data_IF_410690561033
#
_entry.id   IF_410690561033
#
_cell.length_a   1.000
_cell.length_b   1.000
_cell.length_c   1.000
_cell.angle_alpha   90.00
_cell.angle_beta   90.00
_cell.angle_gamma   90.00
#
_symmetry.space_group_name_H-M   'P 1'
#
loop_
_entity.id
_entity.type
_entity.pdbx_description
1 polymer ?
#
# COMPACT_ATOMS: atom_id res chain seq x y z
N UNK A 1 -25.93 -32.26 28.71
CA UNK A 1 -26.35 -31.75 27.26
C UNK A 1 -25.79 -30.25 26.61
N UNK A 2 -24.12 -29.97 26.20
CA UNK A 2 -24.60 -28.65 26.16
C UNK A 2 -24.92 -27.83 24.79
N UNK A 3 -25.94 -27.36 24.77
CA UNK A 3 -26.32 -26.93 23.48
C UNK A 3 -25.55 -26.08 22.54
N UNK A 4 -25.64 -26.58 21.39
CA UNK A 4 -24.82 -26.02 19.99
C UNK A 4 -25.71 -24.44 19.70
N UNK A 5 -25.07 -23.42 20.29
CA UNK A 5 -25.59 -22.28 19.67
C UNK A 5 -25.57 -21.95 17.83
N UNK A 6 -25.99 -22.04 17.23
CA UNK A 6 -25.65 -22.47 15.81
C UNK A 6 -24.95 -20.78 15.86
N UNK A 7 -23.83 -20.86 14.93
CA UNK A 7 -22.87 -19.43 14.60
C UNK A 7 -23.73 -18.30 14.07
N UNK A 8 -23.24 -17.59 14.88
CA UNK A 8 -23.81 -15.92 14.69
C UNK A 8 -23.43 -15.60 13.20
N UNK A 9 -24.45 -15.64 12.20
CA UNK A 9 -24.47 -14.67 10.64
C UNK A 9 -23.50 -13.43 11.09
N UNK A 10 -22.27 -13.80 10.07
CA UNK A 10 -21.45 -12.25 9.79
C UNK A 10 -22.38 -11.18 8.87
N UNK A 11 -22.65 -9.91 9.52
CA UNK A 11 -23.39 -8.90 8.75
C UNK A 11 -23.42 -9.04 6.86
N UNK A 12 -23.95 -8.54 6.51
CA UNK A 12 -23.58 -8.13 4.78
C UNK A 12 -22.30 -6.96 5.18
N UNK A 13 -21.60 -7.20 4.30
CA UNK A 13 -20.60 -5.69 4.18
C UNK A 13 -19.32 -5.93 5.13
N UNK A 14 -19.28 -7.10 5.60
CA UNK A 14 -18.27 -7.70 6.38
C UNK A 14 -17.56 -8.35 5.66
N UNK A 15 -16.19 -8.43 5.62
CA UNK A 15 -15.50 -9.69 4.60
C UNK A 15 -15.38 -10.94 5.57
N UNK A 16 -15.90 -12.27 4.78
CA UNK A 16 -16.12 -12.73 5.20
C UNK A 16 -14.63 -13.37 6.04
N UNK A 17 -13.47 -13.29 5.62
CA UNK A 17 -12.31 -13.71 6.79
C UNK A 17 -12.35 -12.52 7.75
N UNK A 18 -12.89 -11.53 7.84
CA UNK A 18 -12.58 -10.66 9.07
C UNK A 18 -13.77 -11.10 9.95
N UNK A 19 -14.93 -10.92 9.82
CA UNK A 19 -16.32 -11.91 10.02
C UNK A 19 -16.09 -13.11 10.98
N UNK A 20 -15.39 -13.86 10.29
CA UNK A 20 -14.68 -15.12 10.83
C UNK A 20 -13.76 -15.14 11.87
N UNK A 21 -12.89 -14.66 11.63
CA UNK A 21 -11.69 -13.64 12.54
C UNK A 21 -12.29 -13.65 13.74
N UNK A 22 -13.14 -12.38 14.02
CA UNK A 22 -13.53 -11.56 14.82
C UNK A 22 -14.72 -12.73 15.94
N UNK A 23 -15.16 -13.28 14.90
CA UNK A 23 -16.08 -14.62 16.10
C UNK A 23 -15.08 -15.36 16.48
N UNK A 24 -14.06 -15.96 15.96
CA UNK A 24 -13.00 -16.79 16.41
C UNK A 24 -12.55 -16.35 18.09
N UNK A 25 -12.46 -15.02 17.84
CA UNK A 25 -11.28 -14.11 18.79
C UNK A 25 -12.85 -13.16 20.08
N UNK A 26 -13.75 -13.42 19.51
CA UNK A 26 -14.85 -12.79 20.71
C UNK A 26 -14.89 -11.44 20.66
N UNK A 27 -14.29 -10.48 19.18
CA UNK A 27 -14.57 -9.32 19.39
C UNK A 27 -15.82 -8.63 18.66
N UNK A 28 -16.21 -7.44 19.02
CA UNK A 28 -17.25 -7.10 18.06
C UNK A 28 -16.81 -7.41 16.95
N UNK A 29 -17.96 -7.23 15.82
CA UNK A 29 -17.95 -7.38 14.38
C UNK A 29 -17.66 -6.25 13.41
N UNK A 30 -16.53 -5.89 12.95
CA UNK A 30 -16.36 -4.02 12.56
C UNK A 30 -17.87 -3.84 11.97
N UNK A 31 -18.40 -2.60 12.03
CA UNK A 31 -19.38 -1.92 10.71
C UNK A 31 -19.07 -2.30 9.38
N UNK A 32 -19.95 -2.40 9.05
CA UNK A 32 -19.85 -2.58 7.30
C UNK A 32 -19.04 -1.71 6.64
N UNK A 33 -18.08 -1.66 6.09
CA UNK A 33 -16.89 -0.40 5.29
C UNK A 33 -18.22 0.03 4.60
N UNK A 34 -17.76 2.01 4.46
CA UNK A 34 -18.84 2.67 3.47
C UNK A 34 -18.92 2.03 2.67
N UNK A 35 -19.58 2.57 1.61
CA UNK A 35 -19.83 2.50 0.19
C UNK A 35 -18.66 2.67 -0.40
N UNK A 36 -18.20 2.31 -1.02
CA UNK A 36 -17.05 3.04 -2.05
C UNK A 36 -17.53 4.27 -2.79
N UNK A 37 -18.81 4.31 -3.55
CA UNK A 37 -19.07 5.50 -4.03
C UNK A 37 -19.29 7.06 -2.80
N UNK A 38 -20.04 6.14 -1.88
CA UNK A 38 -20.56 7.50 -1.05
C UNK A 38 -19.01 7.65 0.17
N UNK A 39 -17.60 6.94 -0.04
CA UNK A 39 -16.65 7.54 0.28
C UNK A 39 -15.88 8.38 -0.67
N UNK A 40 -16.55 8.23 -2.10
CA UNK A 40 -15.61 9.19 -3.36
C UNK A 40 -16.37 10.13 -3.52
N UNK A 41 -17.68 10.01 -2.44
CA UNK A 41 -18.70 11.17 -2.97
C UNK A 41 -18.79 12.21 -1.29
N UNK A 42 -17.90 11.53 -0.81
CA UNK A 42 -17.84 12.56 0.24
C UNK A 42 -16.46 13.13 0.32
N UNK A 43 -15.25 12.41 -0.20
CA UNK A 43 -13.90 13.23 -0.18
C UNK A 43 -14.36 14.02 -1.72
N UNK A 44 -15.37 14.23 -2.65
CA UNK A 44 -14.99 15.06 -3.82
C UNK A 44 -16.41 16.31 -3.55
N UNK A 45 -17.53 15.94 -2.63
CA UNK A 45 -18.37 16.89 -2.41
C UNK A 45 -18.45 17.77 -1.89
N UNK A 46 -17.62 17.97 -1.20
CA UNK A 46 -16.89 19.36 -0.81
C UNK A 46 -15.54 20.30 -0.67
N UNK A 47 -15.19 20.35 -1.62
CA UNK A 47 -13.44 20.78 -2.13
C UNK A 47 -13.62 21.75 -1.51
N UNK A 48 -12.74 21.87 -0.31
CA UNK A 48 -11.99 23.45 0.22
C UNK A 48 -11.81 24.08 -0.56
N UNK A 49 -12.46 25.09 -1.16
CA UNK A 49 -11.59 26.37 -2.33
C UNK A 49 -10.06 26.00 -2.90
N UNK A 50 -10.21 24.87 -3.96
CA UNK A 50 -8.98 24.69 -4.77
C UNK A 50 -9.34 25.80 -5.97
N UNK A 51 -9.40 26.54 -5.73
CA UNK A 51 -9.50 28.27 -6.68
C UNK A 51 -8.49 28.90 -6.96
N UNK A 52 -7.47 28.84 -5.50
CA UNK A 52 -6.31 29.45 -5.73
C UNK A 52 -5.04 28.55 -7.37
N UNK A 53 -4.83 29.58 -7.73
CA UNK A 53 -3.68 29.17 -9.02
C UNK A 53 -2.48 28.41 -8.29
N UNK A 54 -2.67 27.23 -7.80
CA UNK A 54 -1.71 25.82 -7.66
C UNK A 54 -1.52 25.51 -8.57
N UNK A 55 -0.36 24.46 -8.97
CA UNK A 55 -0.06 23.63 -9.62
C UNK A 55 -1.57 22.80 -10.08
N UNK A 56 -2.26 22.75 -10.90
CA UNK A 56 -2.96 21.73 -11.59
C UNK A 56 -1.92 20.37 -11.80
N UNK A 57 -1.65 19.58 -10.52
CA UNK A 57 -0.63 18.03 -11.06
C UNK A 57 -1.21 17.64 -12.41
N UNK A 58 -0.44 18.25 -13.57
CA UNK A 58 -0.52 17.32 -14.62
C UNK A 58 0.02 16.35 -14.17
N UNK A 59 -0.90 14.86 -14.15
CA UNK A 59 -0.63 13.76 -14.36
C UNK A 59 -0.45 13.53 -15.90
N UNK A 60 0.99 12.83 -16.18
CA UNK A 60 0.88 13.01 -18.02
C UNK A 60 0.10 12.05 -18.86
N UNK A 61 -0.13 11.87 -19.09
CA UNK A 61 -1.33 10.95 -19.88
C UNK A 61 -0.69 9.16 -20.19
N UNK A 62 0.49 9.20 -19.64
CA UNK A 62 1.65 7.92 -19.92
C UNK A 62 1.06 7.49 -18.55
N UNK A 63 0.46 7.97 -17.61
CA UNK A 63 0.74 7.73 -15.99
C UNK A 63 -1.25 8.04 -15.75
N UNK A 64 -1.86 7.75 -16.90
CA UNK A 64 -2.96 6.97 -16.70
C UNK A 64 -4.03 5.86 -17.25
N UNK A 65 -4.02 4.80 -16.88
CA UNK A 65 -4.87 4.21 -17.32
C UNK A 65 -6.67 4.09 -17.57
N UNK A 66 -7.28 3.79 -18.92
CA UNK A 66 -8.97 3.35 -18.22
C UNK A 66 -8.98 2.44 -17.37
N UNK A 67 -9.53 2.40 -16.60
CA UNK A 67 -9.88 1.81 -15.49
C UNK A 67 -11.06 0.30 -16.12
N UNK A 68 -10.51 -0.97 -16.06
CA UNK A 68 -11.25 -2.04 -16.33
C UNK A 68 -11.27 -2.99 -14.95
N UNK A 69 -12.19 -2.90 -14.11
CA UNK A 69 -12.62 -3.35 -12.86
C UNK A 69 -12.36 -4.99 -12.94
N UNK A 70 -11.82 -5.31 -12.92
CA UNK A 70 -11.52 -6.46 -12.18
C UNK A 70 -10.11 -7.36 -12.07
N UNK A 71 -10.13 -7.21 -10.97
CA UNK A 71 -8.30 -7.16 -9.69
C UNK A 71 -8.11 -9.14 -9.96
N UNK A 72 -7.22 -9.95 -10.38
CA UNK A 72 -7.15 -11.05 -9.84
C UNK A 72 -6.90 -11.02 -8.42
N UNK A 73 -6.69 -12.48 -8.05
CA UNK A 73 -6.34 -12.93 -6.30
C UNK A 73 -5.16 -11.72 -6.00
N UNK A 74 -4.87 -10.96 -5.29
CA UNK A 74 -3.92 -10.47 -4.90
C UNK A 74 -3.13 -11.78 -4.07
N UNK A 75 -1.67 -11.74 -4.96
CA UNK A 75 -0.78 -12.46 -4.15
C UNK A 75 -0.03 -11.78 -2.26
N UNK A 76 -0.09 -12.15 -1.59
CA UNK A 76 0.16 -12.25 -0.29
C UNK A 76 0.97 -10.55 -0.63
N UNK A 77 0.76 -9.43 0.16
CA UNK A 77 1.60 -8.30 0.56
C UNK A 77 2.62 -8.70 1.51
N UNK A 78 2.93 -9.76 2.05
CA UNK A 78 4.15 -9.64 3.19
C UNK A 78 4.29 -10.82 3.57
N UNK A 79 5.20 -11.49 4.00
CA UNK A 79 5.00 -13.14 4.61
C UNK A 79 4.41 -13.07 5.62
N UNK A 80 3.67 -14.15 6.03
CA UNK A 80 3.32 -14.65 7.18
C UNK A 80 3.54 -14.34 8.16
N UNK A 81 4.81 -14.60 8.58
CA UNK A 81 5.77 -14.48 9.59
C UNK A 81 6.26 -12.71 10.11
N UNK A 82 5.99 -11.38 9.16
CA UNK A 82 5.91 -10.09 8.51
C UNK A 82 4.60 -9.77 9.69
N UNK A 83 3.57 -10.86 9.52
CA UNK A 83 2.34 -10.04 10.03
C UNK A 83 1.99 -9.35 11.67
N UNK A 84 1.49 -8.27 11.47
CA UNK A 84 1.60 -7.97 13.13
C UNK A 84 0.79 -8.81 13.97
N UNK A 85 0.78 -9.31 15.39
CA UNK A 85 -0.26 -9.65 15.73
C UNK A 85 -1.25 -8.56 16.48
N UNK A 86 -2.67 -9.04 15.97
CA UNK A 86 -3.73 -8.29 15.51
C UNK A 86 -4.03 -7.88 17.12
N UNK A 87 -3.98 -8.11 18.31
CA UNK A 87 -3.81 -7.85 19.37
C UNK A 87 -2.93 -6.83 19.95
N UNK A 88 -2.55 -6.81 19.20
CA UNK A 88 -1.09 -5.94 19.97
C UNK A 88 -0.09 -5.21 18.88
N UNK A 89 -0.67 -5.29 17.65
CA UNK A 89 0.19 -4.81 16.62
C UNK A 89 -1.01 -4.31 15.63
N UNK A 90 -0.47 -3.10 14.75
CA UNK A 90 -1.74 -2.52 13.83
C UNK A 90 -0.78 -2.29 12.23
N UNK A 91 -1.30 -2.39 11.17
CA UNK A 91 -1.01 -1.79 9.62
C UNK A 91 -1.08 -0.54 9.86
N UNK A 92 0.22 0.69 9.45
CA UNK A 92 -0.12 1.94 9.36
C UNK A 92 0.13 2.50 7.95
N UNK A 93 -0.56 3.25 7.20
CA UNK A 93 -0.79 3.44 6.26
C UNK A 93 0.03 5.46 6.20
N UNK A 94 1.08 5.14 5.48
CA UNK A 94 1.79 6.49 4.99
C UNK A 94 1.74 7.06 3.88
N UNK A 95 1.30 8.13 3.52
CA UNK A 95 1.09 9.11 2.88
C UNK A 95 2.07 10.45 2.85
N UNK A 96 3.10 10.09 1.91
CA UNK A 96 4.14 11.11 2.03
C UNK A 96 5.27 10.75 0.62
N UNK A 97 6.57 11.37 1.05
CA UNK A 97 7.75 11.21 -0.08
C UNK A 97 8.15 9.81 -0.66
N UNK A 98 8.02 9.14 1.02
CA UNK A 98 8.72 7.82 0.62
C UNK A 98 8.91 8.00 2.36
N UNK A 99 8.99 5.97 2.83
CA UNK A 99 9.86 5.56 3.92
C UNK A 99 11.18 5.14 3.73
N UNK A 100 12.12 5.31 4.21
CA UNK A 100 13.25 4.62 4.63
C UNK A 100 13.18 3.41 4.81
N UNK A 101 12.72 2.60 3.75
CA UNK A 101 11.96 1.03 4.14
C UNK A 101 13.18 0.31 4.53
N UNK A 102 14.07 0.29 3.67
CA UNK A 102 15.51 -0.47 3.70
C UNK A 102 16.24 -0.64 5.35
N UNK A 103 15.97 0.77 5.63
CA UNK A 103 16.91 0.98 6.94
C UNK A 103 16.36 -0.04 7.93
N UNK A 104 17.45 -0.47 9.23
CA UNK A 104 17.90 -1.28 9.52
C UNK A 104 16.91 -1.60 10.96
N UNK A 105 16.16 -0.17 11.41
CA UNK A 105 15.39 -0.34 12.43
C UNK A 105 13.51 -0.33 11.42
N UNK A 106 13.25 -0.59 10.23
CA UNK A 106 11.92 -0.84 9.63
C UNK A 106 12.19 -2.48 8.93
N UNK A 107 13.25 -3.23 10.19
CA UNK A 107 13.41 -4.72 9.47
C UNK A 107 12.84 -5.50 11.30
N UNK A 108 12.20 -6.41 10.83
CA UNK A 108 11.80 -7.55 11.57
C UNK A 108 13.24 -8.16 12.64
N UNK A 109 13.08 -8.93 13.55
CA UNK A 109 14.82 -9.43 13.76
C UNK A 109 15.19 -10.60 13.27
N UNK A 110 14.66 -11.50 12.11
CA UNK A 110 14.73 -12.06 11.06
C UNK A 110 15.39 -11.14 9.79
N UNK A 111 15.41 -10.57 9.90
CA UNK A 111 15.72 -9.59 8.56
C UNK A 111 14.94 -8.91 7.83
N UNK A 112 13.52 -9.92 7.64
CA UNK A 112 12.56 -9.23 6.92
C UNK A 112 12.11 -8.05 6.94
N UNK A 113 11.63 -7.69 6.37
CA UNK A 113 11.07 -5.99 5.63
C UNK A 113 9.31 -5.62 7.07
N UNK A 114 9.53 -4.64 7.31
CA UNK A 114 7.86 -4.63 8.38
C UNK A 114 7.36 -3.89 7.07
N UNK A 115 7.81 -3.42 6.08
CA UNK A 115 6.75 -3.33 4.79
C UNK A 115 5.66 -4.31 4.48
N UNK A 116 4.41 -3.64 3.84
CA UNK A 116 3.56 -4.76 3.66
C UNK A 116 3.55 -4.21 2.25
N UNK A 117 3.52 -2.77 1.89
CA UNK A 117 3.09 -2.39 0.28
C UNK A 117 3.62 -0.66 0.52
N UNK A 118 4.50 -0.43 -0.60
CA UNK A 118 4.92 0.73 -0.85
C UNK A 118 4.60 1.07 -2.45
N UNK A 119 3.79 1.91 -2.53
CA UNK A 119 3.21 2.41 -3.97
C UNK A 119 4.24 4.08 -4.11
N UNK A 120 5.19 3.58 -5.05
CA UNK A 120 5.71 5.04 -5.79
C UNK A 120 5.19 5.60 -7.33
N UNK A 121 3.84 6.26 -6.62
CA UNK A 121 3.11 7.56 -7.79
C UNK A 121 4.29 7.82 -9.26
N UNK A 122 5.41 8.31 -9.14
CA UNK A 122 6.51 8.81 -9.58
C UNK A 122 7.34 8.03 -10.47
N UNK A 123 7.61 6.41 -9.82
CA UNK A 123 7.81 5.52 -10.67
C UNK A 123 7.30 5.12 -11.65
N UNK A 124 8.62 5.00 -12.00
CA UNK A 124 8.16 4.51 -13.71
C UNK A 124 7.37 3.23 -13.98
N UNK A 125 6.04 3.28 -14.72
CA UNK A 125 4.81 2.58 -14.34
C UNK A 125 5.21 0.79 -14.65
N UNK A 126 5.24 0.11 -13.40
CA UNK A 126 5.06 -1.26 -13.29
C UNK A 126 3.89 -1.41 -12.40
N UNK A 127 2.75 -2.09 -13.04
CA UNK A 127 1.73 -2.53 -12.87
C UNK A 127 1.74 -3.47 -10.86
N UNK A 128 0.87 -3.55 -10.46
CA UNK A 128 -0.55 -4.19 -10.24
C UNK A 128 -1.57 -3.73 -11.16
N UNK A 129 -2.60 -4.46 -11.49
CA UNK A 129 -3.87 -3.90 -12.27
C UNK A 129 -4.77 -2.16 -11.76
N UNK A 130 -4.46 -2.51 -10.53
CA UNK A 130 -5.67 -1.08 -9.64
C UNK A 130 -4.71 0.39 -9.31
N UNK A 131 -3.93 0.57 -9.80
CA UNK A 131 -3.12 1.37 -9.32
C UNK A 131 -2.92 2.26 -10.98
N UNK A 132 -3.55 3.05 -10.72
CA UNK A 132 -3.96 4.73 -11.75
C UNK A 132 -2.25 4.58 -12.29
N UNK A 133 -1.27 4.99 -11.89
CA UNK A 133 -0.09 5.66 -11.98
C UNK A 133 1.39 4.47 -11.00
N UNK A 134 2.51 4.75 -11.77
CA UNK A 134 3.47 4.57 -10.72
C UNK A 134 3.77 3.06 -10.82
N UNK A 135 4.50 2.52 -9.66
CA UNK A 135 4.72 1.15 -9.22
C UNK A 135 4.96 0.90 -7.85
N UNK A 136 4.38 -0.35 -7.63
CA UNK A 136 4.01 -1.35 -6.35
C UNK A 136 5.09 -2.10 -6.03
N UNK A 137 5.54 -1.82 -4.89
CA UNK A 137 6.60 -2.63 -4.30
C UNK A 137 6.05 -3.10 -3.06
N UNK A 138 5.49 -4.54 -2.84
CA UNK A 138 5.08 -5.74 -2.09
C UNK A 138 6.57 -5.74 -0.78
N UNK A 139 6.08 -6.16 0.73
CA UNK A 139 7.16 -6.41 1.56
C UNK A 139 7.59 -7.99 1.56
N UNK A 140 7.01 -8.40 0.37
CA UNK A 140 8.06 -10.37 -0.23
C UNK A 140 9.07 -9.70 -0.83
N UNK A 141 8.88 -8.97 -2.28
CA UNK A 141 9.97 -8.03 -2.74
C UNK A 141 10.95 -7.61 -1.96
N UNK A 142 10.46 -6.34 -0.69
CA UNK A 142 11.54 -5.78 -0.60
C UNK A 142 12.52 -7.01 0.53
N UNK A 143 11.92 -7.48 1.09
CA UNK A 143 12.62 -8.81 2.16
C UNK A 143 13.17 -9.29 1.41
N UNK A 144 12.87 -9.44 0.11
CA UNK A 144 14.55 -10.43 -0.97
C UNK A 144 15.46 -9.40 -0.96
N UNK A 145 15.00 -7.85 -1.46
CA UNK A 145 15.61 -7.25 -1.71
C UNK A 145 16.80 -6.84 -0.30
N UNK A 146 16.46 -6.84 0.79
CA UNK A 146 17.31 -6.83 1.93
C UNK A 146 18.58 -7.99 1.84
N UNK A 147 17.59 -9.37 1.87
CA UNK A 147 18.30 -10.47 2.40
C UNK A 147 19.53 -10.14 0.91
N UNK A 148 19.43 -10.01 -0.03
CA UNK A 148 20.68 -9.26 -1.29
C UNK A 148 21.70 -8.54 -0.89
N UNK A 149 21.19 -7.52 -0.11
CA UNK A 149 21.95 -7.03 0.40
C UNK A 149 22.71 -7.06 1.18
N UNK A 150 22.10 -8.17 2.24
CA UNK A 150 22.65 -8.60 3.11
C UNK A 150 23.98 -9.44 2.62
N UNK A 151 23.82 -10.24 1.62
CA UNK A 151 24.33 -11.31 1.22
C UNK A 151 25.49 -10.26 0.40
N UNK A 152 25.79 -9.51 -0.21
CA UNK A 152 26.88 -8.36 -0.59
C UNK A 152 26.01 -8.97 -2.26
N UNK A 153 25.19 -8.95 -2.59
CA UNK A 153 24.96 -9.23 -4.02
C UNK A 153 24.23 -7.80 -4.46
N UNK A 154 23.65 -6.83 -3.53
CA UNK A 154 23.68 -5.15 -3.88
C UNK A 154 24.78 -4.70 -2.80
N UNK A 155 25.16 -3.40 -3.70
CA UNK A 155 26.66 -3.02 -3.44
C UNK A 155 25.91 -1.76 -1.79
N UNK A 156 24.73 -1.14 -2.24
CA UNK A 156 24.48 -0.35 -1.06
C UNK A 156 23.04 -0.39 -0.86
N UNK A 157 22.61 0.02 -0.10
CA UNK A 157 21.10 0.60 0.21
C UNK A 157 20.75 1.57 -0.85
N UNK A 158 21.27 2.49 -1.23
CA UNK A 158 20.94 3.70 -2.48
C UNK A 158 20.63 2.59 -3.66
N UNK A 159 20.89 1.28 -3.81
CA UNK A 159 20.55 0.72 -4.72
C UNK A 159 18.98 0.17 -5.03
N UNK A 160 18.62 -0.08 -3.61
CA UNK A 160 17.63 -0.82 -3.30
C UNK A 160 16.17 0.33 -3.53
N UNK A 161 16.25 1.32 -3.13
CA UNK A 161 15.82 2.97 -3.32
C UNK A 161 15.61 3.22 -5.30
N UNK A 162 16.67 2.95 -5.88
CA UNK A 162 16.41 2.95 -6.98
C UNK A 162 15.94 2.46 -7.55
N UNK A 163 15.95 0.61 -7.75
CA UNK A 163 14.96 -0.41 -7.69
C UNK A 163 13.77 0.04 -7.59
N UNK A 164 13.26 0.33 -6.41
CA UNK A 164 12.01 0.97 -6.17
C UNK A 164 11.30 2.60 -6.71
N UNK A 165 12.09 2.64 -7.74
CA UNK A 165 11.82 4.64 -8.05
C UNK A 165 11.98 5.38 -7.49
N UNK A 166 12.37 5.37 -6.03
CA UNK A 166 12.11 6.33 -5.07
C UNK A 166 13.54 7.55 -5.66
N UNK A 167 14.87 6.77 -5.68
CA UNK A 167 15.42 7.90 -6.14
C UNK A 167 15.73 8.34 -7.69
N UNK A 168 15.26 8.25 -8.63
CA UNK A 168 15.10 8.43 -10.08
C UNK A 168 14.34 9.97 -10.62
N UNK A 169 15.14 10.56 -10.44
CA UNK A 169 14.95 12.17 -10.53
C UNK A 169 14.99 12.67 -12.62
N UNK A 170 15.03 11.34 -13.26
CA UNK A 170 15.24 10.84 -14.53
C UNK A 170 13.72 11.31 -15.49
N UNK A 171 12.41 11.02 -14.57
CA UNK A 171 11.22 11.51 -15.25
C UNK A 171 10.85 12.63 -15.55
N UNK A 172 11.21 12.85 -16.90
CA UNK A 172 10.65 14.55 -17.25
C UNK A 172 9.60 15.04 -16.91
N UNK A 173 8.70 14.17 -16.26
CA UNK A 173 7.17 14.81 -15.68
C UNK A 173 7.07 14.48 -14.22
N UNK A 174 8.38 13.90 -13.50
CA UNK A 174 7.96 13.85 -12.04
C UNK A 174 7.73 15.76 -11.85
N UNK A 175 7.70 15.35 -9.97
CA UNK A 175 7.12 16.68 -9.58
C UNK A 175 8.66 17.43 -9.54
N UNK A 176 9.91 16.85 -9.26
CA UNK A 176 10.86 17.01 -9.37
C UNK A 176 11.35 17.48 -10.63
N UNK A 177 10.84 16.81 -11.75
CA UNK A 177 11.75 17.89 -12.51
C UNK A 177 10.83 19.56 -13.15
N UNK A 178 9.98 19.26 -12.65
CA UNK A 178 9.01 20.45 -12.56
C UNK A 178 9.67 21.70 -12.00
N UNK A 179 10.39 21.99 -10.77
CA UNK A 179 11.13 22.68 -10.10
C UNK A 179 12.79 22.97 -10.99
N UNK A 180 13.51 21.72 -11.28
CA UNK A 180 14.60 22.04 -11.92
C UNK A 180 14.71 22.77 -12.81
N UNK A 181 13.66 23.27 -13.75
CA UNK A 181 13.89 24.30 -14.71
C UNK A 181 13.33 25.72 -14.94
N UNK A 182 13.32 25.79 -13.44
CA UNK A 182 12.63 27.66 -13.11
C UNK A 182 14.07 28.09 -12.26
#
# INVERSE_FOLDING_TARGET
MTGFAPPTPVPDGVPPLIGAWSLRHGLPLPPPAPDPQDLANSLFADPPALTAPGPICAVAGDAIRPCPWAAPPQAALMPDAALPDPRDGCILAVIDDAIPFAHQRLRLPDGLSRLAALWVQDAAWSAPPDLPCGAQLDGVAASAWLARLEAGALACESQIYRQAGLVRMDRPNSQGAGLAGG
#
